data_IF_804344215701
#
_entry.id   IF_804344215701
#
_cell.length_a   1.000
_cell.length_b   1.000
_cell.length_c   1.000
_cell.angle_alpha   90.00
_cell.angle_beta   90.00
_cell.angle_gamma   90.00
#
_symmetry.space_group_name_H-M   'P 1'
#
loop_
_entity.id
_entity.type
_entity.pdbx_description
1 polymer ?
#
# COMPACT_ATOMS: atom_id res chain seq x y z
N UNK A 1 5.60 28.57 -3.93
CA UNK A 1 4.90 27.72 -4.93
C UNK A 1 3.46 28.40 -4.32
N UNK A 2 2.79 29.10 -5.45
CA UNK A 2 1.30 29.30 -5.67
C UNK A 2 0.13 28.52 -6.42
N UNK A 3 -0.70 28.24 -5.46
CA UNK A 3 -1.36 27.04 -5.83
C UNK A 3 -3.06 27.67 -6.24
N UNK A 4 -3.47 27.73 -7.99
CA UNK A 4 -4.87 28.29 -7.78
C UNK A 4 -6.33 27.67 -7.71
N UNK A 5 -7.01 28.05 -7.63
CA UNK A 5 -8.29 27.98 -7.84
C UNK A 5 -9.15 29.00 -7.97
N UNK A 6 -10.19 28.38 -8.72
CA UNK A 6 -10.90 29.38 -9.69
C UNK A 6 -11.48 30.58 -8.89
N UNK A 7 -12.28 30.34 -7.28
CA UNK A 7 -12.21 31.91 -7.12
C UNK A 7 -12.23 31.25 -5.50
N UNK A 8 -11.19 30.97 -4.74
CA UNK A 8 -10.50 30.88 -3.62
C UNK A 8 -9.07 31.84 -3.58
N UNK A 9 -8.46 32.52 -2.36
CA UNK A 9 -7.38 33.32 -2.19
C UNK A 9 -6.01 32.13 -2.40
N UNK A 10 -5.14 32.77 -3.23
CA UNK A 10 -4.15 31.79 -3.32
C UNK A 10 -3.18 31.23 -2.02
N UNK A 11 -2.85 29.58 -2.24
CA UNK A 11 -2.09 29.82 -0.98
C UNK A 11 -0.90 29.38 -1.59
N UNK A 12 -0.03 30.46 -0.26
CA UNK A 12 1.30 30.49 -0.58
C UNK A 12 1.82 29.42 -0.21
N UNK A 13 2.89 28.53 -0.30
CA UNK A 13 3.10 27.51 0.47
C UNK A 13 4.52 27.63 0.55
N UNK A 14 5.95 28.09 1.87
CA UNK A 14 7.02 28.12 2.32
C UNK A 14 7.47 26.33 2.09
N UNK A 15 8.76 26.25 1.47
CA UNK A 15 8.97 24.64 0.92
C UNK A 15 10.30 25.18 1.73
N UNK A 16 9.66 23.53 2.75
CA UNK A 16 11.33 23.43 3.58
C UNK A 16 12.59 21.89 3.34
N UNK A 17 12.61 20.75 3.85
CA UNK A 17 13.23 19.86 3.78
C UNK A 17 12.56 18.85 2.95
N UNK A 18 13.35 18.39 1.91
CA UNK A 18 13.16 16.85 1.19
C UNK A 18 12.69 16.09 2.33
N UNK A 19 11.82 14.97 2.30
CA UNK A 19 11.64 13.92 3.33
C UNK A 19 11.75 12.50 2.74
N UNK A 20 11.53 12.76 1.18
CA UNK A 20 11.31 11.40 0.62
C UNK A 20 11.75 12.20 -0.95
N UNK A 21 12.08 11.18 -1.74
CA UNK A 21 12.44 10.95 -3.16
C UNK A 21 12.64 10.12 -4.05
N UNK A 22 11.62 9.64 -4.75
CA UNK A 22 11.84 8.79 -5.65
C UNK A 22 12.32 8.90 -7.14
N UNK A 23 13.10 8.68 -7.21
CA UNK A 23 13.99 9.18 -8.70
C UNK A 23 13.68 7.92 -9.75
N UNK A 24 12.86 8.88 -11.08
CA UNK A 24 12.42 8.25 -12.27
C UNK A 24 12.29 9.22 -13.67
N UNK A 25 13.29 8.42 -14.62
CA UNK A 25 13.17 8.62 -15.99
C UNK A 25 12.01 8.72 -16.72
N UNK A 26 11.42 7.55 -16.43
CA UNK A 26 10.17 7.29 -16.82
C UNK A 26 9.15 7.46 -15.89
N UNK A 27 7.82 7.64 -16.00
CA UNK A 27 7.20 6.98 -14.73
C UNK A 27 6.33 8.15 -14.12
N UNK A 28 6.35 7.90 -12.72
CA UNK A 28 5.87 8.99 -11.45
C UNK A 28 6.86 9.78 -11.14
N UNK A 29 7.95 9.65 -10.98
CA UNK A 29 9.19 10.50 -10.09
C UNK A 29 8.50 11.54 -9.13
N UNK A 30 8.31 10.65 -7.57
CA UNK A 30 7.79 11.08 -6.38
C UNK A 30 9.03 12.14 -5.75
N UNK A 31 8.64 13.57 -5.14
CA UNK A 31 9.41 14.24 -4.15
C UNK A 31 8.22 14.50 -3.44
N UNK A 32 8.40 13.98 -1.79
CA UNK A 32 7.91 14.69 -0.77
C UNK A 32 8.44 15.75 0.07
N UNK A 33 8.19 17.12 0.44
CA UNK A 33 8.52 18.25 0.95
C UNK A 33 8.23 18.50 1.52
N UNK A 34 8.69 18.88 3.15
CA UNK A 34 7.96 20.00 3.86
C UNK A 34 7.25 21.10 3.53
N UNK A 35 6.30 21.44 4.52
CA UNK A 35 5.75 23.20 3.49
C UNK A 35 5.32 23.27 5.06
N UNK A 36 5.06 25.12 5.07
CA UNK A 36 4.93 25.99 6.31
C UNK A 36 3.47 26.82 5.30
N UNK A 37 2.59 27.00 6.13
CA UNK A 37 1.42 28.14 5.02
C UNK A 37 0.51 28.74 5.99
N UNK A 38 0.63 30.27 5.66
CA UNK A 38 -0.09 30.84 6.32
C UNK A 38 -1.34 30.42 6.41
N UNK A 39 -2.10 29.60 5.51
CA UNK A 39 -3.42 29.42 5.11
C UNK A 39 -3.50 28.14 6.35
N UNK A 40 -2.78 27.60 6.74
CA UNK A 40 -2.41 26.48 7.88
C UNK A 40 -1.38 26.56 9.49
N UNK A 41 -1.76 27.58 9.70
CA UNK A 41 -0.62 28.01 10.45
C UNK A 41 -0.21 26.98 11.52
N UNK A 42 -0.84 25.86 11.96
CA UNK A 42 -1.03 25.27 13.27
C UNK A 42 -0.86 24.03 12.46
N UNK A 43 -0.56 23.45 11.37
CA UNK A 43 -0.28 22.07 10.85
C UNK A 43 0.87 21.69 9.98
N UNK A 44 1.51 20.34 10.43
CA UNK A 44 2.65 20.42 9.97
C UNK A 44 1.61 19.41 8.79
N UNK A 45 2.64 19.87 7.73
CA UNK A 45 2.15 20.02 6.38
C UNK A 45 3.25 19.26 5.43
N UNK A 46 2.85 18.39 4.35
CA UNK A 46 3.72 18.49 3.34
C UNK A 46 3.01 18.58 1.90
N UNK A 47 3.90 19.00 0.96
CA UNK A 47 3.47 18.61 -0.23
C UNK A 47 4.20 17.17 -1.11
N UNK A 48 3.42 16.50 -1.86
CA UNK A 48 3.80 15.60 -2.90
C UNK A 48 3.74 16.43 -3.74
N UNK A 49 5.13 15.95 -4.86
CA UNK A 49 5.16 16.71 -5.93
C UNK A 49 5.33 15.56 -7.15
N UNK A 50 4.75 14.98 -7.90
CA UNK A 50 4.93 13.82 -8.66
C UNK A 50 4.23 13.56 -10.05
N UNK A 51 4.90 12.96 -10.94
CA UNK A 51 4.03 13.39 -12.11
C UNK A 51 3.42 11.66 -12.76
N UNK A 52 1.82 11.17 -12.09
CA UNK A 52 1.07 9.93 -11.76
C UNK A 52 0.52 9.93 -13.57
N UNK A 53 -0.17 8.90 -13.96
CA UNK A 53 -0.81 8.53 -15.18
C UNK A 53 -1.99 9.76 -15.13
N UNK A 54 -2.26 10.10 -16.63
CA UNK A 54 -3.21 11.26 -16.50
C UNK A 54 -5.02 10.21 -16.39
N UNK A 55 -4.64 8.82 -16.54
CA UNK A 55 -5.69 8.21 -16.44
C UNK A 55 -6.22 7.53 -14.88
N UNK A 56 -4.94 8.29 -13.86
CA UNK A 56 -5.50 7.48 -12.31
C UNK A 56 -6.20 9.02 -12.12
N UNK A 57 -7.06 8.17 -11.18
CA UNK A 57 -7.51 9.12 -10.31
C UNK A 57 -6.77 9.78 -8.99
N UNK A 58 -7.05 10.94 -9.08
CA UNK A 58 -6.29 11.33 -7.59
C UNK A 58 -6.53 10.93 -6.37
N UNK A 59 -5.84 10.72 -5.95
CA UNK A 59 -5.23 10.60 -4.07
C UNK A 59 -6.48 11.41 -3.30
N UNK A 60 -6.27 12.66 -3.67
CA UNK A 60 -7.46 13.88 -3.14
C UNK A 60 -9.07 13.02 -3.48
N UNK A 61 -9.61 12.63 -5.10
CA UNK A 61 -10.50 12.40 -5.41
C UNK A 61 -10.93 10.67 -4.48
N UNK A 62 -10.08 10.16 -4.42
CA UNK A 62 -10.82 9.06 -3.52
C UNK A 62 -10.80 9.11 -2.51
N UNK A 63 -10.26 9.69 -1.33
CA UNK A 63 -10.49 10.16 -0.24
C UNK A 63 -11.48 11.20 -0.01
N UNK A 64 -11.70 12.06 -1.10
CA UNK A 64 -12.69 12.28 -0.52
C UNK A 64 -14.17 11.85 -1.04
N UNK A 65 -14.28 10.95 -1.87
CA UNK A 65 -15.56 10.14 -2.22
C UNK A 65 -15.69 9.20 -0.75
N UNK A 66 -14.36 8.49 -0.29
CA UNK A 66 -14.35 7.73 1.10
C UNK A 66 -14.82 8.70 2.21
N UNK A 67 -14.49 9.85 2.49
CA UNK A 67 -14.99 10.55 3.19
C UNK A 67 -16.62 10.92 3.60
N UNK A 68 -17.15 11.58 2.28
CA UNK A 68 -18.63 11.52 1.96
C UNK A 68 -19.34 10.29 2.18
N UNK A 69 -18.97 8.79 1.91
CA UNK A 69 -20.00 7.59 2.33
C UNK A 69 -19.37 7.35 3.88
N UNK A 70 -18.47 7.80 4.77
CA UNK A 70 -18.36 8.27 5.55
C UNK A 70 -19.12 8.99 6.50
N UNK A 71 -19.58 9.99 6.15
CA UNK A 71 -20.93 11.12 6.57
C UNK A 71 -22.13 10.82 6.42
N UNK A 72 -22.18 9.95 5.14
CA UNK A 72 -23.46 9.68 5.05
C UNK A 72 -23.28 8.19 5.95
N UNK A 73 -22.80 7.24 6.17
CA UNK A 73 -23.24 6.49 7.23
C UNK A 73 -22.95 7.13 8.57
N UNK A 74 -22.31 7.96 9.14
CA UNK A 74 -22.44 8.32 10.21
C UNK A 74 -23.61 9.44 10.89
N UNK A 75 -24.31 10.02 10.15
CA UNK A 75 -25.23 10.88 9.80
C UNK A 75 -25.15 12.07 10.48
N UNK A 76 -25.83 13.68 10.68
CA UNK A 76 -25.51 14.28 10.78
C UNK A 76 -25.17 14.85 12.25
N UNK A 77 -24.27 15.41 12.49
CA UNK A 77 -23.32 15.87 13.84
C UNK A 77 -22.73 14.40 14.40
N UNK A 78 -22.23 13.24 13.73
CA UNK A 78 -21.25 12.24 13.85
C UNK A 78 -20.38 11.80 13.13
N UNK A 79 -18.95 11.69 13.81
CA UNK A 79 -17.58 11.27 12.62
C UNK A 79 -17.68 10.26 12.89
N UNK A 80 -17.45 9.60 11.17
CA UNK A 80 -17.37 8.63 11.51
C UNK A 80 -16.14 8.18 12.11
N UNK A 81 -15.49 6.97 12.83
CA UNK A 81 -13.96 6.20 12.93
C UNK A 81 -13.01 6.46 12.11
N UNK A 82 -13.43 5.61 10.66
CA UNK A 82 -12.82 5.51 9.56
C UNK A 82 -12.01 6.57 9.06
N UNK A 83 -12.67 7.91 9.60
CA UNK A 83 -11.98 9.65 9.26
C UNK A 83 -10.74 9.61 9.93
N UNK A 84 -10.62 8.81 10.76
CA UNK A 84 -9.11 9.14 11.24
C UNK A 84 -8.07 8.17 10.50
N UNK A 85 -8.29 7.05 10.21
CA UNK A 85 -7.61 6.28 9.39
C UNK A 85 -6.92 6.83 7.68
N UNK A 86 -8.10 7.82 7.32
CA UNK A 86 -8.28 8.08 5.86
C UNK A 86 -6.59 8.96 6.04
N UNK A 87 -5.72 9.50 5.02
CA UNK A 87 -5.08 10.40 4.77
C UNK A 87 -6.11 11.41 4.48
N UNK A 88 -5.37 12.65 5.18
CA UNK A 88 -5.91 14.45 4.73
C UNK A 88 -5.12 15.02 3.89
N UNK A 89 -5.63 14.82 2.54
CA UNK A 89 -5.37 15.65 1.41
C UNK A 89 -6.26 17.01 1.39
N UNK A 90 -5.75 18.28 1.81
CA UNK A 90 -6.24 19.10 2.38
C UNK A 90 -6.25 20.00 0.48
N UNK A 91 -5.27 20.41 0.05
CA UNK A 91 -5.73 20.64 -1.57
C UNK A 91 -4.55 19.75 -2.72
N UNK A 92 -5.52 19.66 -4.05
CA UNK A 92 -4.35 19.40 -5.01
C UNK A 92 -4.51 20.02 -6.08
N UNK A 93 -3.30 20.54 -7.01
CA UNK A 93 -3.35 20.78 -7.79
C UNK A 93 -2.77 20.25 -9.17
N UNK A 94 -3.57 19.75 -10.46
CA UNK A 94 -2.67 19.35 -11.88
C UNK A 94 -2.62 20.26 -12.70
N UNK A 95 -0.84 20.12 -12.87
CA UNK A 95 -0.14 21.38 -14.07
C UNK A 95 -0.37 19.62 -15.25
N UNK A 96 -0.83 20.60 -16.45
CA UNK A 96 -0.92 19.26 -17.41
C UNK A 96 0.29 20.19 -18.34
N UNK A 97 1.17 18.83 -19.16
CA UNK A 97 1.77 20.00 -20.40
C UNK A 97 1.16 20.18 -21.61
N UNK A 98 0.65 21.97 -21.93
CA UNK A 98 0.20 22.03 -22.65
C UNK A 98 0.55 21.57 -24.47
N UNK A 99 0.54 21.52 -25.38
CA UNK A 99 0.77 21.21 -26.61
C UNK A 99 2.27 22.33 -26.90
N UNK A 100 2.50 23.31 -25.99
CA UNK A 100 3.94 23.97 -25.66
C UNK A 100 4.83 23.46 -25.27
N UNK A 101 4.57 22.69 -24.66
CA UNK A 101 6.07 22.47 -23.32
C UNK A 101 6.76 20.93 -24.13
N UNK A 102 7.35 21.04 -24.45
CA UNK A 102 8.73 20.12 -25.66
C UNK A 102 9.53 19.17 -25.06
N UNK A 103 9.33 18.96 -23.56
CA UNK A 103 10.12 18.00 -22.83
C UNK A 103 9.13 16.56 -22.95
N UNK A 104 8.20 16.48 -22.46
CA UNK A 104 7.39 15.10 -22.75
C UNK A 104 7.46 14.88 -23.97
N UNK A 105 6.81 15.67 -24.93
CA UNK A 105 6.22 15.76 -26.36
C UNK A 105 7.63 15.06 -26.82
N UNK A 106 8.45 15.61 -26.89
CA UNK A 106 10.07 14.78 -27.16
C UNK A 106 10.80 14.07 -26.42
N UNK A 107 10.55 13.56 -25.79
CA UNK A 107 10.47 12.11 -24.60
C UNK A 107 9.36 10.97 -25.49
N UNK A 108 8.33 11.21 -25.59
CA UNK A 108 7.48 11.15 -26.42
C UNK A 108 7.83 10.39 -28.09
N UNK A 109 8.41 11.08 -28.37
CA UNK A 109 8.76 11.17 -29.72
C UNK A 109 10.01 10.39 -29.89
N UNK A 110 11.08 10.74 -29.21
CA UNK A 110 12.23 9.84 -28.79
C UNK A 110 11.80 8.29 -28.67
N UNK A 111 11.28 8.27 -27.61
CA UNK A 111 10.72 6.94 -27.36
C UNK A 111 9.70 6.17 -28.30
N UNK A 112 9.12 6.63 -29.63
CA UNK A 112 8.18 6.26 -30.28
C UNK A 112 9.48 6.20 -31.40
N UNK A 113 10.04 7.00 -31.69
CA UNK A 113 11.34 6.89 -32.82
C UNK A 113 12.22 5.71 -32.55
N UNK A 114 12.76 5.21 -31.19
CA UNK A 114 13.54 4.75 -30.53
C UNK A 114 12.63 3.25 -30.68
N UNK A 115 12.45 3.15 -31.84
CA UNK A 115 12.26 1.17 -32.28
C UNK A 115 13.83 0.62 -31.52
N UNK A 116 13.66 -0.57 -30.73
CA UNK A 116 14.41 -1.21 -30.19
C UNK A 116 14.93 -0.95 -28.79
N UNK A 117 14.08 -1.46 -28.08
CA UNK A 117 14.50 -2.38 -26.72
C UNK A 117 13.90 -4.15 -26.86
N UNK A 118 14.31 -4.73 -27.28
CA UNK A 118 14.56 -6.51 -27.39
C UNK A 118 12.78 -6.28 -28.68
N UNK A 119 12.42 -6.02 -29.71
CA UNK A 119 11.58 -6.20 -30.52
C UNK A 119 9.88 -5.82 -29.64
N UNK A 120 10.03 -5.26 -28.74
CA UNK A 120 8.56 -4.52 -27.84
C UNK A 120 8.12 -3.09 -28.49
N UNK A 121 6.70 -2.94 -28.80
CA UNK A 121 6.54 -1.57 -29.36
C UNK A 121 6.39 -1.08 -27.20
N UNK A 122 7.31 0.25 -27.19
CA UNK A 122 7.15 0.38 -26.26
C UNK A 122 5.49 1.84 -26.38
N UNK A 123 5.06 1.50 -25.02
CA UNK A 123 3.64 2.41 -25.28
C UNK A 123 3.60 3.26 -23.94
N UNK A 124 4.27 4.88 -24.45
CA UNK A 124 4.18 5.72 -23.46
C UNK A 124 2.62 5.88 -22.72
N UNK A 125 2.92 5.54 -21.26
CA UNK A 125 1.36 6.45 -20.89
C UNK A 125 1.68 7.69 -20.42
N UNK A 126 0.87 8.51 -20.96
CA UNK A 126 0.88 10.32 -20.48
C UNK A 126 0.81 10.31 -19.08
N UNK A 127 1.48 11.27 -18.89
CA UNK A 127 1.84 12.15 -17.16
C UNK A 127 1.81 13.44 -16.93
N UNK A 128 0.49 13.72 -16.21
CA UNK A 128 0.75 14.85 -15.89
C UNK A 128 1.38 15.39 -13.98
N UNK A 129 1.90 16.71 -13.97
CA UNK A 129 2.19 16.93 -12.64
C UNK A 129 1.23 17.06 -11.56
N UNK A 130 1.34 16.44 -10.83
CA UNK A 130 0.68 16.95 -9.93
C UNK A 130 1.05 16.79 -8.03
N UNK A 131 0.38 17.99 -7.55
CA UNK A 131 0.87 18.54 -6.49
C UNK A 131 -0.16 18.65 -5.18
N UNK A 132 -0.30 17.58 -4.59
CA UNK A 132 -0.96 17.48 -3.34
C UNK A 132 -0.62 17.92 -2.00
N UNK A 133 -1.27 18.90 -1.50
CA UNK A 133 -0.51 19.42 0.26
C UNK A 133 -1.45 18.60 0.97
N UNK A 134 -1.04 17.78 1.63
CA UNK A 134 -1.53 16.68 3.10
C UNK A 134 -1.25 16.93 4.03
N UNK A 135 -1.77 16.37 5.44
CA UNK A 135 -0.91 16.35 6.28
C UNK A 135 0.32 15.18 6.34
N UNK A 136 1.08 16.17 7.64
CA UNK A 136 2.19 15.25 7.40
C UNK A 136 1.90 13.74 8.53
N UNK A 137 2.72 12.78 7.87
CA UNK A 137 2.19 11.11 8.27
C UNK A 137 3.80 11.04 8.84
N UNK A 138 4.12 10.21 9.71
CA UNK A 138 5.44 9.55 10.24
C UNK A 138 5.59 7.62 9.89
N UNK A 139 6.32 7.47 9.14
CA UNK A 139 6.28 6.08 9.19
C UNK A 139 6.56 5.07 10.14
N UNK A 140 5.58 4.16 10.11
CA UNK A 140 5.29 2.82 11.28
C UNK A 140 6.90 2.38 11.63
N UNK A 141 8.30 2.78 11.04
CA UNK A 141 9.71 2.05 11.62
C UNK A 141 10.26 3.49 12.68
N UNK A 142 9.69 4.35 12.64
CA UNK A 142 9.67 5.22 14.01
C UNK A 142 9.29 4.75 14.87
N UNK A 143 8.33 4.01 14.98
CA UNK A 143 7.41 3.39 16.11
C UNK A 143 8.49 2.30 17.30
N UNK A 144 8.68 2.50 18.56
CA UNK A 144 9.53 1.75 19.36
C UNK A 144 8.73 0.74 20.55
N UNK A 145 7.51 0.82 20.65
CA UNK A 145 6.60 0.28 21.35
C UNK A 145 5.91 -1.15 20.38
N UNK A 146 5.99 -2.05 20.30
CA UNK A 146 5.10 -3.40 20.03
C UNK A 146 4.05 -3.55 19.72
N UNK A 147 3.44 -2.55 20.79
CA UNK A 147 1.89 -2.84 20.66
C UNK A 147 1.44 -1.49 20.01
N UNK A 148 2.61 -0.30 19.90
CA UNK A 148 1.61 0.33 19.14
C UNK A 148 1.62 -0.22 17.29
N UNK A 149 3.07 -0.67 17.02
CA UNK A 149 3.33 -1.07 15.93
C UNK A 149 2.23 -2.49 15.74
N UNK A 150 1.73 -3.14 16.41
CA UNK A 150 0.58 -3.61 16.28
C UNK A 150 -0.84 -3.35 16.22
N UNK A 151 -1.14 -2.47 16.89
CA UNK A 151 -2.00 -1.12 16.78
C UNK A 151 -2.23 -0.40 15.06
N UNK A 152 -0.91 -0.01 15.11
CA UNK A 152 -1.13 0.37 13.09
C UNK A 152 -1.49 -0.59 12.66
N UNK A 153 -0.86 -1.96 12.49
CA UNK A 153 -1.27 -3.20 11.58
C UNK A 153 -2.85 -3.05 11.74
N UNK A 154 -3.26 -3.54 12.85
CA UNK A 154 -4.88 -3.69 13.12
C UNK A 154 -5.53 -2.27 12.45
N UNK A 155 -5.10 -1.45 12.43
CA UNK A 155 -5.66 -0.05 12.14
C UNK A 155 -6.18 0.37 10.16
N UNK A 156 -4.61 -0.25 9.79
CA UNK A 156 -4.53 -0.48 8.61
C UNK A 156 -5.67 -1.34 8.05
N UNK A 157 -5.61 -2.39 8.28
CA UNK A 157 -6.30 -3.83 7.75
C UNK A 157 -8.01 -3.72 7.62
N UNK A 158 -8.21 -2.87 8.84
CA UNK A 158 -9.43 -2.22 9.30
C UNK A 158 -9.99 -1.66 8.47
N UNK A 159 -9.02 -0.18 8.26
CA UNK A 159 -8.73 0.45 7.25
C UNK A 159 -9.36 0.05 5.80
N UNK A 160 -8.02 -0.69 5.24
CA UNK A 160 -8.43 -1.08 3.85
C UNK A 160 -9.58 -2.01 3.60
N UNK A 161 -9.68 -2.81 4.91
CA UNK A 161 -11.04 -3.53 4.66
C UNK A 161 -12.30 -3.47 4.42
N UNK A 162 -12.67 -1.64 4.82
CA UNK A 162 -13.67 -0.60 5.10
C UNK A 162 -13.51 -0.09 3.49
N UNK A 163 -12.12 0.41 3.25
CA UNK A 163 -12.42 1.10 2.06
C UNK A 163 -12.56 -0.28 1.15
N UNK A 164 -12.31 -1.54 0.47
CA UNK A 164 -13.01 -2.34 -0.17
C UNK A 164 -14.21 -2.43 -0.08
N UNK A 165 -14.72 -2.93 1.33
CA UNK A 165 -16.36 -3.00 1.16
C UNK A 165 -17.54 -1.80 0.85
N UNK A 166 -16.84 -0.50 1.49
CA UNK A 166 -18.12 0.75 1.04
C UNK A 166 -17.56 1.42 -0.03
N UNK A 167 -16.56 1.96 -0.07
CA UNK A 167 -16.44 2.90 -1.20
C UNK A 167 -15.66 1.98 -2.66
N UNK A 168 -15.46 0.95 -2.36
CA UNK A 168 -14.88 0.01 -3.54
C UNK A 168 -13.80 0.22 -3.91
N UNK A 169 -12.86 0.77 -2.95
CA UNK A 169 -11.29 1.13 -3.39
C UNK A 169 -10.11 0.13 -2.54
N UNK A 170 -9.63 -0.59 -4.04
CA UNK A 170 -8.67 -1.45 -3.67
C UNK A 170 -7.13 -0.63 -3.94
N UNK A 171 -6.03 -0.95 -3.23
CA UNK A 171 -5.10 -0.02 -2.95
C UNK A 171 -3.90 -0.33 -3.65
N UNK A 172 -3.49 -1.63 -3.96
CA UNK A 172 -2.58 -1.90 -5.49
C UNK A 172 -0.90 -1.76 -5.32
N UNK A 173 -0.32 -1.27 -3.61
CA UNK A 173 0.59 -0.93 -3.68
C UNK A 173 0.99 -0.75 -1.83
N UNK A 174 0.35 -1.87 -1.37
CA UNK A 174 0.50 -2.00 -0.09
C UNK A 174 2.51 -2.17 0.35
N UNK A 175 2.53 -1.41 1.24
CA UNK A 175 3.86 -1.64 1.04
C UNK A 175 4.41 -1.17 2.54
N UNK A 176 6.26 -0.97 3.40
CA UNK A 176 6.28 -0.39 4.66
C UNK A 176 6.33 0.92 4.54
N UNK A 177 6.64 1.78 3.35
CA UNK A 177 6.44 3.23 3.04
C UNK A 177 5.61 3.59 3.36
N UNK A 178 4.02 2.89 2.70
CA UNK A 178 3.30 3.52 2.76
C UNK A 178 2.13 3.07 4.17
N UNK A 179 2.74 2.08 4.69
CA UNK A 179 1.60 2.14 6.45
C UNK A 179 2.56 2.93 7.63
N UNK A 180 1.51 4.24 7.86
CA UNK A 180 2.35 4.95 8.45
C UNK A 180 1.35 5.27 9.55
N UNK A 181 1.59 6.27 10.38
CA UNK A 181 1.04 6.72 11.57
C UNK A 181 0.73 8.12 11.62
N UNK A 182 -0.18 8.61 12.38
CA UNK A 182 -0.49 9.96 12.82
C UNK A 182 -0.29 10.01 14.98
N UNK A 183 0.03 11.09 15.60
CA UNK A 183 -0.18 11.13 16.37
C UNK A 183 -1.24 11.69 16.68
N UNK A 184 -2.74 11.63 17.58
CA UNK A 184 -3.10 12.52 18.05
C UNK A 184 -3.55 12.65 19.65
N UNK A 185 -3.43 13.67 20.30
CA UNK A 185 -3.63 14.27 21.52
C UNK A 185 -5.43 13.20 21.68
N UNK A 186 -5.45 12.83 22.73
CA UNK A 186 -6.67 12.09 23.50
C UNK A 186 -6.52 12.98 24.76
N UNK A 187 -7.67 14.11 25.12
CA UNK A 187 -8.57 14.73 25.88
C UNK A 187 -8.96 14.21 26.96
N UNK A 188 -9.48 12.66 26.47
CA UNK A 188 -9.80 12.01 27.88
C UNK A 188 -8.73 11.33 28.50
N UNK A 189 -7.93 10.74 27.96
CA UNK A 189 -6.74 9.64 28.47
C UNK A 189 -5.87 10.35 28.89
N UNK A 190 -5.55 12.18 28.52
CA UNK A 190 -4.50 12.84 28.88
C UNK A 190 -3.13 12.57 27.70
N UNK A 191 -2.78 11.68 26.70
CA UNK A 191 -1.63 11.22 26.09
C UNK A 191 -1.96 11.38 24.37
N UNK A 192 -0.99 11.31 23.96
CA UNK A 192 -1.17 11.09 22.06
C UNK A 192 -1.56 9.51 21.99
N UNK A 193 -2.61 9.07 21.42
CA UNK A 193 -2.56 8.15 20.47
C UNK A 193 -2.31 8.13 19.39
N UNK A 194 -1.75 6.86 19.06
CA UNK A 194 -0.93 6.71 17.50
C UNK A 194 -2.34 6.10 16.86
N UNK A 195 -2.37 6.83 15.46
CA UNK A 195 -3.41 6.24 14.61
C UNK A 195 -2.64 5.62 13.12
N UNK A 196 -2.85 4.12 13.71
CA UNK A 196 -2.57 3.68 11.87
C UNK A 196 -3.33 4.17 10.40
N UNK A 197 -2.99 4.51 9.42
CA UNK A 197 -2.80 5.20 8.63
C UNK A 197 -2.56 4.75 7.44
N UNK A 198 -3.46 4.57 6.10
CA UNK A 198 -2.93 3.86 4.90
C UNK A 198 -2.38 4.72 4.24
N UNK A 199 -1.54 5.22 4.00
CA UNK A 199 -1.22 6.49 2.60
C UNK A 199 -1.05 5.89 1.40
N UNK A 200 -0.88 6.96 0.36
CA UNK A 200 -0.32 6.81 -1.18
C UNK A 200 -1.13 5.62 -2.07
N UNK A 201 -2.48 6.70 -2.19
CA UNK A 201 -3.53 5.97 -3.27
C UNK A 201 -3.33 6.30 -4.14
N UNK A 202 -2.40 6.50 -5.25
CA UNK A 202 -2.05 7.18 -6.46
C UNK A 202 -1.68 5.64 -7.12
N UNK A 203 -2.00 4.62 -6.85
CA UNK A 203 -1.89 3.26 -7.91
C UNK A 203 -3.16 2.64 -7.12
N UNK A 204 -4.56 3.32 -6.62
CA UNK A 204 -5.59 2.50 -6.51
C UNK A 204 -6.99 2.87 -7.49
N UNK A 205 -7.58 1.82 -7.39
CA UNK A 205 -8.64 1.62 -8.51
C UNK A 205 -10.19 1.65 -7.90
N UNK A 206 -10.85 1.96 -8.34
CA UNK A 206 -12.81 1.97 -7.84
C UNK A 206 -13.12 0.04 -8.41
N UNK A 207 -13.07 -0.81 -7.60
CA UNK A 207 -13.59 -1.92 -7.80
C UNK A 207 -14.99 -2.01 -8.20
N UNK A 208 -15.56 -2.72 -9.17
CA UNK A 208 -15.02 -4.37 -9.93
C UNK A 208 -13.90 -3.26 -10.86
N UNK A 209 -12.75 -3.97 -11.04
CA UNK A 209 -12.00 -3.61 -12.57
C UNK A 209 -12.01 -3.46 -13.85
N UNK A 210 -13.17 -3.10 -14.91
CA UNK A 210 -13.57 -3.20 -15.71
C UNK A 210 -12.40 -3.38 -17.08
N UNK A 211 -11.69 -2.96 -16.72
CA UNK A 211 -10.42 -3.55 -17.57
C UNK A 211 -8.90 -3.70 -16.68
N UNK A 212 -7.55 -4.64 -17.08
CA UNK A 212 -6.37 -4.13 -16.41
C UNK A 212 -6.26 -2.78 -16.81
N UNK A 213 -6.25 -1.82 -15.84
CA UNK A 213 -5.81 -0.40 -15.60
C UNK A 213 -4.24 0.12 -16.45
N UNK A 214 -3.42 -1.01 -16.40
CA UNK A 214 -1.85 -0.62 -16.52
C UNK A 214 -1.51 -1.95 -17.41
N UNK A 215 -0.84 -1.82 -18.38
CA UNK A 215 -0.18 -3.23 -19.04
C UNK A 215 1.06 -3.10 -18.21
N UNK A 216 1.43 -2.15 -17.38
CA UNK A 216 2.44 -2.46 -16.35
C UNK A 216 2.44 -3.61 -15.34
N UNK A 217 3.38 -4.38 -14.80
CA UNK A 217 3.27 -4.53 -13.30
C UNK A 217 3.49 -3.92 -12.29
N UNK A 218 2.75 -3.11 -11.53
CA UNK A 218 2.21 -2.19 -10.33
C UNK A 218 2.34 -2.43 -9.46
N UNK A 219 3.31 -2.05 -8.11
CA UNK A 219 3.61 -2.25 -7.04
C UNK A 219 5.13 -2.68 -6.57
N UNK A 220 5.43 -2.35 -5.04
CA UNK A 220 6.73 -2.86 -5.13
C UNK A 220 7.33 -4.33 -4.81
N UNK A 221 8.23 -4.87 -5.20
CA UNK A 221 8.27 -6.71 -5.53
C UNK A 221 8.18 -7.07 -4.37
N UNK A 222 9.03 -6.79 -3.65
CA UNK A 222 9.39 -8.08 -2.36
C UNK A 222 7.84 -7.48 -1.43
N UNK A 223 6.89 -6.51 -2.15
CA UNK A 223 5.11 -7.34 -1.30
C UNK A 223 4.33 -7.46 -2.44
N UNK A 224 4.54 -7.53 -3.54
CA UNK A 224 3.72 -7.76 -4.54
C UNK A 224 3.37 -9.38 -4.23
N UNK A 225 2.30 -9.98 -4.43
CA UNK A 225 1.52 -10.92 -4.17
C UNK A 225 2.04 -11.95 -5.31
N UNK A 226 2.34 -13.31 -5.06
CA UNK A 226 3.10 -14.68 -5.86
C UNK A 226 2.34 -14.35 -7.41
N UNK A 227 1.23 -14.49 -7.61
CA UNK A 227 0.35 -14.47 -8.50
C UNK A 227 0.41 -13.21 -10.06
N UNK A 228 0.33 -11.69 -9.11
CA UNK A 228 0.66 -10.47 -9.37
C UNK A 228 2.00 -10.66 -10.02
N UNK A 229 3.47 -11.46 -9.94
CA UNK A 229 4.34 -11.59 -10.43
C UNK A 229 4.74 -12.65 -11.22
N UNK A 230 3.95 -13.97 -11.52
CA UNK A 230 3.68 -14.57 -12.23
C UNK A 230 3.22 -14.26 -13.71
N UNK A 231 1.97 -13.56 -13.49
CA UNK A 231 1.04 -13.45 -14.23
C UNK A 231 0.85 -11.89 -14.78
N UNK A 232 0.79 -11.65 -16.28
CA UNK A 232 1.19 -10.31 -16.15
C UNK A 232 -0.25 -9.44 -16.64
N UNK A 233 -1.70 -10.38 -16.87
CA UNK A 233 -2.73 -10.46 -17.12
C UNK A 233 -3.87 -10.63 -15.66
N UNK A 234 -3.69 -11.00 -15.03
CA UNK A 234 -3.95 -11.62 -13.29
C UNK A 234 -5.04 -10.26 -13.20
N UNK A 235 -6.42 -9.84 -13.33
CA UNK A 235 -6.73 -8.52 -12.21
C UNK A 235 -6.72 -9.01 -10.27
N UNK A 236 -6.08 -7.38 -10.34
CA UNK A 236 -6.00 -7.73 -9.21
C UNK A 236 -7.29 -7.46 -8.28
N UNK A 237 -7.14 -8.50 -6.97
CA UNK A 237 -7.99 -8.80 -6.02
C UNK A 237 -7.75 -8.24 -4.76
N UNK A 238 -9.11 -8.19 -4.48
CA UNK A 238 -8.63 -7.66 -2.55
C UNK A 238 -7.74 -8.82 -1.63
N UNK A 239 -7.96 -9.86 -2.04
CA UNK A 239 -6.52 -11.05 -1.02
C UNK A 239 -5.32 -10.61 -2.19
N UNK A 240 -4.81 -10.07 -2.80
CA UNK A 240 -3.63 -9.76 -3.09
C UNK A 240 -3.10 -8.58 -2.48
N UNK A 241 -4.02 -7.46 -1.86
CA UNK A 241 -3.16 -6.45 -0.83
C UNK A 241 -3.30 -6.80 0.38
N UNK A 242 -4.05 -8.27 0.96
CA UNK A 242 -3.95 -8.84 1.68
C UNK A 242 -2.57 -9.84 1.86
N UNK A 243 -2.25 -10.30 0.86
CA UNK A 243 -1.34 -10.94 0.87
C UNK A 243 0.49 -9.98 0.70
N UNK A 244 0.30 -8.97 0.50
CA UNK A 244 0.96 -7.83 0.61
C UNK A 244 0.98 -7.53 2.00
N UNK A 245 0.02 -6.77 2.89
CA UNK A 245 0.13 -6.50 4.27
C UNK A 245 0.53 -7.31 4.84
N UNK A 246 0.35 -9.36 4.54
CA UNK A 246 1.15 -9.97 5.24
C UNK A 246 2.67 -10.11 5.08
N UNK A 247 2.97 -9.38 4.06
CA UNK A 247 4.79 -9.42 3.73
C UNK A 247 5.46 -7.87 4.19
N UNK A 248 4.62 -7.10 3.93
CA UNK A 248 4.99 -5.89 5.14
C UNK A 248 5.39 -6.88 6.62
N UNK A 249 3.96 -7.55 7.17
CA UNK A 249 4.40 -7.58 8.57
C UNK A 249 5.33 -9.01 8.91
N UNK A 250 5.74 -9.37 7.55
CA UNK A 250 6.46 -10.80 7.70
C UNK A 250 8.18 -9.79 7.48
N UNK A 251 8.30 -9.01 6.76
CA UNK A 251 9.53 -8.21 6.33
C UNK A 251 9.58 -7.49 7.93
N UNK A 252 8.73 -6.90 8.45
CA UNK A 252 9.11 -5.80 9.79
C UNK A 252 9.60 -6.87 10.81
N UNK A 253 9.00 -8.05 11.04
CA UNK A 253 9.12 -8.83 12.43
C UNK A 253 10.26 -8.90 11.84
N UNK A 254 10.78 -10.13 11.19
CA UNK A 254 12.22 -10.79 10.56
C UNK A 254 13.35 -9.83 10.37
N UNK A 255 13.15 -8.39 9.79
CA UNK A 255 14.64 -7.81 9.39
C UNK A 255 14.84 -6.70 10.10
N UNK A 256 14.29 -6.65 11.23
CA UNK A 256 14.21 -5.20 12.06
C UNK A 256 14.12 -5.40 13.82
N UNK A 257 15.21 -4.51 14.32
CA UNK A 257 14.84 -5.29 15.90
C UNK A 257 14.86 -3.44 16.30
N UNK A 258 14.27 -4.05 17.95
CA UNK A 258 14.15 -2.61 18.38
C UNK A 258 15.28 -2.61 19.51
N UNK A 259 16.21 -1.19 19.74
CA UNK A 259 17.28 -1.50 19.84
C UNK A 259 17.33 -0.24 21.09
N UNK A 260 18.46 -0.32 21.79
CA UNK A 260 18.69 1.42 22.57
C UNK A 260 19.90 1.95 22.19
N UNK A 261 19.79 2.80 21.96
CA UNK A 261 20.62 3.78 21.20
C UNK A 261 20.37 5.10 22.24
N UNK A 262 21.59 5.81 22.35
CA UNK A 262 22.37 6.89 23.15
C UNK A 262 20.77 8.02 23.12
N UNK A 263 19.76 8.25 22.18
CA UNK A 263 19.20 9.06 21.98
C UNK A 263 17.74 8.45 22.18
N UNK A 264 17.56 7.30 22.62
CA UNK A 264 16.61 6.48 23.38
C UNK A 264 16.17 4.59 22.24
N UNK A 265 15.10 4.39 22.18
CA UNK A 265 15.01 3.33 21.46
C UNK A 265 14.43 3.99 19.87
N UNK A 266 15.10 2.67 18.80
CA UNK A 266 14.86 2.90 17.42
C UNK A 266 14.52 1.95 17.11
N UNK A 267 13.63 1.72 15.98
CA UNK A 267 14.28 0.21 15.17
C UNK A 267 15.08 0.53 14.35
N UNK A 268 15.93 -0.56 14.25
CA UNK A 268 16.85 -0.93 13.19
C UNK A 268 16.97 -2.33 12.41
N UNK A 269 17.35 -2.56 10.96
CA UNK A 269 17.59 -3.35 10.41
C UNK A 269 18.45 -4.58 11.10
N UNK A 270 18.10 -5.65 11.08
CA UNK A 270 19.18 -6.99 11.99
C UNK A 270 20.52 -6.77 11.73
N UNK A 271 20.81 -6.24 10.40
CA UNK A 271 22.51 -6.29 9.07
C UNK A 271 22.10 -5.31 8.71
N UNK A 272 23.60 -4.74 8.62
CA UNK A 272 24.12 -3.66 7.77
C UNK A 272 23.99 -3.94 6.35
N UNK A 273 24.45 -5.11 5.56
CA UNK A 273 23.99 -5.74 4.60
C UNK A 273 23.11 -6.54 4.17
N UNK A 274 22.13 -5.67 3.22
CA UNK A 274 20.81 -6.03 3.18
C UNK A 274 20.59 -7.44 2.90
N UNK A 275 21.87 -7.85 2.26
CA UNK A 275 21.72 -9.52 1.06
C UNK A 275 21.25 -10.62 2.53
N UNK A 276 22.00 -10.06 3.65
CA UNK A 276 22.05 -10.86 4.60
C UNK A 276 21.09 -11.35 5.44
N UNK A 277 20.29 -10.15 5.28
CA UNK A 277 18.76 -9.74 6.31
C UNK A 277 17.81 -11.37 5.49
N UNK A 278 17.03 -11.59 6.32
CA UNK A 278 15.84 -12.37 6.63
C UNK A 278 15.18 -11.96 4.81
N UNK A 279 15.07 -12.97 3.81
CA UNK A 279 14.11 -12.59 3.01
C UNK A 279 15.07 -11.95 1.85
N UNK A 280 16.44 -11.70 1.95
CA UNK A 280 17.24 -10.17 1.14
C UNK A 280 17.07 -10.76 -0.23
N UNK A 281 16.86 -12.11 -0.55
CA UNK A 281 16.61 -12.53 -2.36
C UNK A 281 15.75 -11.84 -1.91
N UNK A 282 14.35 -11.00 -1.70
CA UNK A 282 13.04 -10.69 -2.69
C UNK A 282 13.15 -9.58 -2.50
N UNK A 283 13.98 -8.40 -1.89
CA UNK A 283 14.83 -7.50 -2.66
C UNK A 283 15.84 -7.32 -3.72
N UNK A 284 16.30 -8.60 -4.43
CA UNK A 284 17.34 -8.86 -5.53
C UNK A 284 16.68 -8.30 -7.11
N UNK A 285 16.69 -7.15 -7.33
CA UNK A 285 16.35 -6.74 -8.62
C UNK A 285 16.99 -7.00 -9.57
N UNK A 286 17.71 -7.74 -9.37
CA UNK A 286 18.15 -9.30 -10.94
C UNK A 286 17.12 -9.94 -10.67
N UNK A 287 16.74 -10.53 -9.70
CA UNK A 287 16.03 -11.87 -9.79
C UNK A 287 14.68 -11.71 -10.99
N UNK A 288 14.40 -12.68 -11.58
CA UNK A 288 13.57 -12.25 -12.18
C UNK A 288 12.06 -12.95 -11.69
N UNK A 289 10.82 -11.96 -12.60
CA UNK A 289 9.38 -12.07 -11.55
C UNK A 289 9.08 -13.42 -11.38
N UNK A 290 9.19 -14.52 -12.46
CA UNK A 290 8.80 -15.78 -12.14
C UNK A 290 9.31 -16.69 -11.28
N UNK A 291 10.95 -16.27 -10.75
CA UNK A 291 11.76 -16.85 -10.15
C UNK A 291 11.00 -16.41 -8.50
N UNK A 292 10.69 -14.96 -8.56
CA UNK A 292 11.05 -14.41 -6.92
C UNK A 292 8.89 -14.92 -6.64
N UNK A 293 8.13 -15.11 -7.66
CA UNK A 293 7.02 -15.59 -7.88
C UNK A 293 6.78 -17.01 -7.18
N UNK A 294 7.84 -18.02 -7.41
CA UNK A 294 8.33 -19.47 -7.47
C UNK A 294 8.89 -19.69 -5.84
N UNK A 295 9.37 -18.54 -5.46
CA UNK A 295 9.78 -18.15 -4.13
C UNK A 295 9.31 -17.93 -2.88
N UNK A 296 8.08 -17.30 -3.18
CA UNK A 296 7.07 -16.63 -3.10
C UNK A 296 5.66 -17.29 -2.56
N UNK A 297 5.60 -18.41 -3.25
CA UNK A 297 4.51 -19.69 -3.60
C UNK A 297 5.38 -20.70 -2.60
N UNK A 298 6.60 -20.92 -2.86
CA UNK A 298 7.02 -22.02 -1.99
C UNK A 298 7.08 -21.90 -0.49
N UNK A 299 7.29 -20.53 -0.07
CA UNK A 299 7.41 -19.72 1.20
C UNK A 299 6.04 -20.41 1.58
N UNK A 300 4.82 -20.29 1.20
CA UNK A 300 3.56 -20.62 1.80
C UNK A 300 3.60 -22.52 2.21
N UNK A 301 4.08 -23.01 2.00
CA UNK A 301 4.32 -24.37 1.72
C UNK A 301 5.52 -25.12 2.56
N UNK A 302 6.65 -24.18 2.94
CA UNK A 302 7.68 -24.19 3.52
C UNK A 302 7.51 -25.11 4.76
N UNK A 303 8.54 -26.03 5.02
CA UNK A 303 8.26 -26.47 6.85
C UNK A 303 9.24 -25.64 7.62
N UNK A 304 9.99 -24.58 7.14
CA UNK A 304 11.05 -23.63 7.77
C UNK A 304 10.16 -22.89 8.99
N UNK A 305 10.73 -22.73 9.95
CA UNK A 305 9.53 -21.71 10.91
C UNK A 305 10.01 -20.52 10.75
N UNK A 306 9.06 -19.56 10.93
CA UNK A 306 9.30 -17.98 10.58
C UNK A 306 10.22 -17.56 12.12
N UNK A 307 10.92 -16.91 12.27
CA UNK A 307 12.17 -16.53 12.97
C UNK A 307 12.26 -14.74 12.77
N UNK A 308 11.19 -13.94 13.89
CA UNK A 308 11.16 -12.80 14.32
C UNK A 308 12.45 -12.60 14.80
N UNK A 309 12.39 -11.48 15.05
CA UNK A 309 13.48 -11.11 15.82
C UNK A 309 13.60 -10.61 16.96
N UNK A 310 14.13 -10.40 18.07
CA UNK A 310 13.55 -10.81 19.43
C UNK A 310 12.22 -9.62 20.00
N UNK A 311 12.31 -8.62 19.16
CA UNK A 311 11.83 -7.31 19.72
C UNK A 311 9.99 -7.84 19.11
N UNK A 312 9.97 -8.94 18.04
CA UNK A 312 8.73 -8.67 17.55
C UNK A 312 8.33 -10.31 17.59
N UNK A 313 9.17 -11.37 18.58
CA UNK A 313 8.66 -12.59 18.74
C UNK A 313 6.78 -12.78 19.13
N UNK A 314 6.68 -11.73 19.32
CA UNK A 314 4.96 -11.61 20.12
C UNK A 314 3.98 -11.34 19.04
N UNK A 315 4.30 -11.20 17.28
CA UNK A 315 3.71 -11.59 16.19
C UNK A 315 3.83 -12.65 16.10
N UNK A 316 4.55 -13.88 15.96
CA UNK A 316 4.66 -14.65 15.75
C UNK A 316 3.56 -15.84 15.57
N UNK A 317 2.73 -15.60 16.72
CA UNK A 317 0.83 -15.80 16.34
C UNK A 317 0.42 -16.12 15.03
N UNK A 318 0.46 -14.29 14.77
CA UNK A 318 -0.15 -14.04 13.45
C UNK A 318 0.50 -14.44 12.33
N UNK A 319 1.69 -14.32 12.19
CA UNK A 319 2.91 -14.53 11.04
C UNK A 319 2.26 -16.16 10.39
N UNK A 320 2.35 -17.35 11.51
CA UNK A 320 1.95 -18.75 11.37
C UNK A 320 0.22 -18.62 11.13
N UNK A 321 -0.76 -18.11 11.80
CA UNK A 321 -1.74 -17.91 11.21
C UNK A 321 -2.23 -17.67 9.59
N UNK A 322 -1.29 -16.48 9.23
CA UNK A 322 -1.74 -15.93 8.59
C UNK A 322 -0.80 -16.93 7.47
N UNK A 323 0.21 -16.88 7.08
CA UNK A 323 0.85 -18.42 6.48
C UNK A 323 0.03 -19.76 6.29
N UNK A 324 -0.14 -19.85 7.33
CA UNK A 324 -1.40 -21.20 6.99
C UNK A 324 -3.03 -21.04 6.28
N UNK A 325 -3.30 -19.91 6.24
CA UNK A 325 -4.49 -19.36 5.61
C UNK A 325 -4.30 -19.36 4.27
N UNK A 326 -3.29 -18.55 3.92
CA UNK A 326 -2.74 -18.35 2.31
C UNK A 326 -2.40 -19.88 1.77
N UNK A 327 -1.76 -21.01 2.68
CA UNK A 327 -1.22 -22.24 2.12
C UNK A 327 -2.68 -22.89 1.96
N UNK A 328 -3.31 -23.04 2.71
CA UNK A 328 -4.77 -23.77 2.72
C UNK A 328 -5.59 -23.31 1.58
N UNK A 329 -5.59 -22.03 1.45
CA UNK A 329 -6.58 -21.17 -0.11
C UNK A 329 -5.59 -21.62 -1.68
N UNK A 330 -4.73 -21.74 -0.98
CA UNK A 330 -3.48 -21.55 -2.61
C UNK A 330 -4.17 -23.41 -2.73
N UNK A 331 -4.19 -24.37 -1.45
CA UNK A 331 -3.96 -25.21 -2.01
C UNK A 331 -5.58 -25.89 -2.60
N UNK A 332 -6.51 -25.29 -1.74
CA UNK A 332 -8.10 -25.80 -2.04
C UNK A 332 -8.11 -25.20 -3.98
N UNK A 333 -7.44 -23.81 -4.09
CA UNK A 333 -7.45 -23.62 -5.30
C UNK A 333 -6.68 -24.56 -6.55
N UNK A 334 -5.51 -24.81 -6.28
CA UNK A 334 -5.01 -26.26 -7.15
C UNK A 334 -5.72 -27.03 -7.27
N UNK A 335 -6.78 -28.22 -5.71
CA UNK A 335 -7.17 -29.06 -6.10
C UNK A 335 -8.83 -28.38 -6.61
N UNK A 336 -8.91 -27.40 -6.75
CA UNK A 336 -10.33 -27.14 -7.71
C UNK A 336 -10.21 -27.00 -9.06
N UNK A 337 -8.74 -26.36 -9.80
CA UNK A 337 -8.11 -26.45 -10.70
C UNK A 337 -7.95 -28.01 -11.46
N UNK A 338 -7.17 -28.56 -10.40
CA UNK A 338 -7.04 -30.12 -11.39
C UNK A 338 -8.25 -31.22 -11.18
N UNK A 339 -9.24 -30.69 -10.42
CA UNK A 339 -10.90 -31.28 -10.78
C UNK A 339 -11.49 -30.49 -11.74
N UNK A 340 -11.46 -29.56 -12.14
CA UNK A 340 -11.68 -28.43 -13.48
C UNK A 340 -11.16 -29.37 -14.39
N UNK A 341 -9.79 -29.73 -14.57
CA UNK A 341 -9.18 -30.07 -15.74
C UNK A 341 -10.09 -31.48 -16.53
N UNK A 342 -9.83 -32.34 -15.44
CA UNK A 342 -10.33 -33.62 -15.43
C UNK A 342 -12.30 -33.95 -16.43
N UNK A 343 -13.02 -33.05 -15.84
CA UNK A 343 -14.39 -33.19 -15.74
C UNK A 343 -14.37 -33.32 -17.30
N UNK A 344 -15.25 -33.63 -18.12
CA UNK A 344 -15.93 -33.74 -19.22
C UNK A 344 -16.53 -31.92 -19.66
N UNK A 345 -16.29 -32.13 -21.18
CA UNK A 345 -16.93 -30.95 -21.54
C UNK A 345 -18.71 -30.71 -21.29
N UNK A 346 -19.08 -32.14 -21.12
CA UNK A 346 -20.66 -31.89 -20.73
C UNK A 346 -20.62 -31.56 -19.38
N UNK A 347 -20.03 -31.75 -18.04
CA UNK A 347 -20.16 -31.35 -17.24
C UNK A 347 -20.23 -29.94 -16.61
N UNK A 348 -21.16 -29.31 -16.89
CA UNK A 348 -21.17 -27.89 -16.47
C UNK A 348 -20.74 -27.61 -14.84
N UNK A 349 -19.71 -27.47 -14.45
CA UNK A 349 -19.49 -26.93 -12.93
C UNK A 349 -20.07 -26.40 -12.39
N UNK A 350 -20.71 -26.88 -11.21
CA UNK A 350 -22.15 -26.33 -10.58
C UNK A 350 -21.51 -25.38 -9.39
N UNK A 351 -20.50 -25.23 -9.38
CA UNK A 351 -19.94 -24.43 -8.04
C UNK A 351 -18.65 -23.03 -8.78
N UNK A 352 -18.20 -22.32 -9.33
CA UNK A 352 -17.19 -21.58 -9.68
C UNK A 352 -16.49 -21.41 -8.15
N UNK A 353 -14.46 -21.51 -8.53
CA UNK A 353 -14.06 -21.06 -7.53
C UNK A 353 -13.77 -19.87 -7.37
N UNK A 354 -14.38 -18.95 -5.61
CA UNK A 354 -13.86 -17.95 -5.41
C UNK A 354 -12.64 -17.44 -4.75
N UNK A 355 -12.37 -16.62 -6.13
CA UNK A 355 -10.96 -16.36 -6.10
C UNK A 355 -10.83 -14.77 -5.66
N UNK A 356 -11.94 -14.31 -4.91
CA UNK A 356 -11.33 -12.87 -4.18
C UNK A 356 -11.10 -13.28 -2.68
N UNK A 357 -11.60 -14.97 -1.91
CA UNK A 357 -11.29 -15.40 -0.90
C UNK A 357 -10.20 -16.12 -0.67
N UNK A 358 -9.79 -16.90 -1.92
CA UNK A 358 -9.51 -18.07 -2.20
C UNK A 358 -10.13 -19.40 -0.97
N UNK A 359 -11.46 -19.52 -2.09
CA UNK A 359 -12.40 -20.29 -1.43
C UNK A 359 -12.39 -20.11 0.07
N UNK A 360 -12.72 -19.36 0.58
CA UNK A 360 -13.38 -18.87 2.14
C UNK A 360 -12.48 -19.17 3.08
N UNK A 361 -10.72 -18.68 2.36
CA UNK A 361 -9.55 -19.01 3.58
C UNK A 361 -9.08 -17.18 3.92
N UNK A 362 -9.07 -16.85 3.43
CA UNK A 362 -8.91 -14.90 3.16
C UNK A 362 -10.00 -14.16 3.27
N UNK A 363 -10.80 -14.17 4.09
CA UNK A 363 -11.88 -13.70 4.78
C UNK A 363 -11.65 -12.64 6.21
N UNK A 364 -11.60 -11.01 5.42
CA UNK A 364 -11.24 -10.20 6.42
C UNK A 364 -11.44 -10.21 8.09
N UNK A 365 -12.83 -10.49 7.84
CA UNK A 365 -13.08 -10.79 9.45
C UNK A 365 -12.55 -11.90 10.53
N UNK A 366 -12.39 -12.88 10.17
CA UNK A 366 -11.32 -14.19 10.98
C UNK A 366 -10.03 -13.08 10.73
N UNK A 367 -9.29 -12.89 9.33
CA UNK A 367 -8.19 -12.03 9.82
C UNK A 367 -8.08 -11.25 10.69
N UNK A 368 -8.73 -10.24 11.00
CA UNK A 368 -9.26 -9.13 11.95
C UNK A 368 -9.66 -9.48 13.28
N UNK A 369 -10.19 -10.86 13.36
CA UNK A 369 -9.92 -11.94 14.48
C UNK A 369 -8.40 -12.35 15.24
N UNK A 370 -8.01 -13.02 14.25
CA UNK A 370 -6.50 -13.52 14.59
C UNK A 370 -5.46 -12.23 14.59
N UNK A 371 -5.69 -10.98 14.61
CA UNK A 371 -4.83 -9.72 14.66
C UNK A 371 -5.50 -8.87 15.71
N UNK A 372 -6.29 -9.31 16.31
CA UNK A 372 -7.20 -8.54 17.51
C UNK A 372 -6.39 -8.40 18.86
N UNK A 373 -5.36 -9.30 18.47
CA UNK A 373 -5.12 -9.43 20.19
C UNK A 373 -3.04 -9.49 19.70
N UNK A 374 -3.04 -9.05 20.97
CA UNK A 374 -1.39 -9.39 21.27
C UNK A 374 -0.37 -9.15 22.27
N UNK A 375 -0.07 -11.07 22.42
CA UNK A 375 0.56 -11.12 24.03
C UNK A 375 -1.10 -11.03 24.78
N UNK A 376 -2.16 -11.22 24.66
CA UNK A 376 -3.02 -10.70 25.53
C UNK A 376 -3.37 -9.36 25.53
N UNK A 377 -2.94 -8.98 25.11
CA UNK A 377 -3.35 -7.03 24.93
C UNK A 377 -4.11 -7.02 23.75
N UNK A 378 -5.41 -6.80 23.87
CA UNK A 378 -6.69 -6.18 22.79
C UNK A 378 -6.68 -4.95 22.23
N UNK A 379 -6.62 -5.14 20.93
CA UNK A 379 -6.23 -4.24 19.82
C UNK A 379 -7.49 -3.02 19.61
N UNK A 380 -8.18 -2.53 19.66
CA UNK A 380 -8.93 -1.34 19.34
C UNK A 380 -8.78 0.03 19.03
N UNK A 381 -9.83 0.63 18.77
CA UNK A 381 -9.94 1.92 17.62
C UNK A 381 -9.96 2.76 19.45
#
# INVERSE_FOLDING_TARGET
MALETSEKPKTILALGDIIHHQRSLIGRDTCVVLVCSSTWPDRDLVVKISWPSIHRDSEKKLMDAAKAKADEIAGEGKRHWIVDHLPSILQSQNFRSNDEDPSQRRLVELLSKAEYADGKPFIYEEHLLRIPVSERLFPMTDLTDVKDIAQVFYHIFRCHHWLYEIPKILHRDMSLNNMMYRKRYDNSEQKFKVLGVLNDFDLSCSSPLKEATSLQRIGTPPYMAHELLDQSDVSHLYRHDVEAFYYVLLMLCCRHEIVQSAEGKVMKDLSHNRKDLPFGRWYDRTMSWETLAAAKFSFFFGIEPISPSKSFSAFLPWLNELRYLFAEGIHARTMWTHRMRQQSPSDDPTVPFDKETLGGYIVPTGILETISTLDGHSLSD
#
